data_IF_755021021557
#
_entry.id   IF_755021021557
#
_cell.length_a   1.000
_cell.length_b   1.000
_cell.length_c   1.000
_cell.angle_alpha   90.00
_cell.angle_beta   90.00
_cell.angle_gamma   90.00
#
_symmetry.space_group_name_H-M   'P 1'
#
loop_
_entity.id
_entity.type
_entity.pdbx_description
1 polymer ?
#
# COMPACT_ATOMS: atom_id res chain seq x y z
N UNK A 1 -7.87 11.68 -2.04
CA UNK A 1 -6.91 12.59 -1.51
C UNK A 1 -5.63 12.64 -2.93
N UNK A 2 -4.95 13.40 -2.65
CA UNK A 2 -3.85 13.82 -4.05
C UNK A 2 -2.40 12.63 -3.11
N UNK A 3 -1.85 11.77 -3.84
CA UNK A 3 -0.65 10.84 -3.54
C UNK A 3 0.52 12.48 -3.38
N UNK A 4 1.14 12.10 -2.02
CA UNK A 4 1.97 12.77 -1.80
C UNK A 4 3.40 12.24 -2.21
N UNK A 5 3.78 11.39 -2.59
CA UNK A 5 4.71 10.42 -3.70
C UNK A 5 3.70 9.74 -5.03
N UNK A 6 4.35 10.01 -6.24
CA UNK A 6 4.19 9.56 -7.45
C UNK A 6 4.28 8.02 -7.43
N UNK A 7 4.05 6.98 -6.66
CA UNK A 7 4.50 5.68 -6.81
C UNK A 7 3.63 4.67 -5.98
N UNK A 8 3.11 3.74 -6.26
CA UNK A 8 2.54 2.56 -5.58
C UNK A 8 3.30 1.58 -5.25
N UNK A 9 2.54 0.74 -4.41
CA UNK A 9 3.47 -0.61 -3.52
C UNK A 9 2.49 -1.84 -3.72
N UNK A 10 3.23 -2.67 -4.42
CA UNK A 10 2.29 -3.93 -3.92
C UNK A 10 1.77 -4.67 -2.84
N UNK A 11 1.22 -4.06 -3.02
CA UNK A 11 0.57 -4.26 -1.30
C UNK A 11 -1.09 -4.61 -1.00
N UNK A 12 -1.18 -6.08 -0.58
CA UNK A 12 -2.44 -6.55 -0.08
C UNK A 12 -2.97 -6.23 1.46
N UNK A 13 -3.49 -5.20 1.79
CA UNK A 13 -3.90 -5.59 3.02
C UNK A 13 -5.00 -6.25 4.00
N UNK A 14 -5.20 -7.25 2.80
CA UNK A 14 -6.39 -7.89 3.32
C UNK A 14 -5.73 -8.66 4.82
N UNK A 15 -6.17 -8.94 6.01
CA UNK A 15 -5.79 -9.77 7.18
C UNK A 15 -4.49 -9.05 7.73
N UNK A 16 -4.07 -8.15 7.49
CA UNK A 16 -3.10 -7.14 8.19
C UNK A 16 -4.09 -6.65 9.73
N UNK A 17 -3.65 -6.80 10.67
CA UNK A 17 -4.06 -6.41 11.83
C UNK A 17 -4.73 -4.91 11.98
N UNK A 18 -5.81 -4.28 11.49
CA UNK A 18 -6.26 -3.37 11.84
C UNK A 18 -5.89 -2.12 12.74
N UNK A 19 -4.63 -2.48 13.24
CA UNK A 19 -3.66 -1.87 14.32
C UNK A 19 -2.71 -0.65 13.50
N UNK A 20 -3.05 1.06 13.30
CA UNK A 20 -2.06 2.07 12.52
C UNK A 20 -0.76 1.42 12.64
N UNK A 21 0.17 1.15 13.63
CA UNK A 21 1.23 0.74 13.83
C UNK A 21 1.77 -0.57 13.04
N UNK A 22 0.64 -1.66 12.78
CA UNK A 22 0.90 -2.81 12.16
C UNK A 22 1.19 -2.40 10.31
N UNK A 23 -0.22 -1.45 10.01
CA UNK A 23 -0.01 -1.08 8.56
C UNK A 23 0.84 0.03 8.08
N UNK A 24 1.15 0.96 9.05
CA UNK A 24 2.49 1.38 8.51
C UNK A 24 3.43 0.52 8.44
N UNK A 25 3.77 -0.27 9.38
CA UNK A 25 5.00 -1.05 9.73
C UNK A 25 4.78 -2.06 8.02
N UNK A 26 3.51 -2.71 7.64
CA UNK A 26 3.90 -3.60 6.70
C UNK A 26 3.50 -2.77 5.42
N UNK A 27 3.52 -1.55 5.30
CA UNK A 27 4.01 -0.62 4.41
C UNK A 27 5.34 -0.73 4.00
N UNK A 28 5.69 0.18 5.14
CA UNK A 28 7.29 0.47 5.33
C UNK A 28 8.29 -0.86 5.03
N UNK A 29 8.00 -2.16 5.07
CA UNK A 29 8.76 -3.19 4.32
C UNK A 29 8.67 -3.96 3.66
N UNK A 30 7.07 -3.37 2.69
CA UNK A 30 6.89 -3.92 1.35
C UNK A 30 7.67 -2.86 0.64
N UNK A 31 7.29 -1.30 0.41
CA UNK A 31 7.84 -0.44 -0.06
C UNK A 31 9.54 -0.64 -0.03
N UNK A 32 10.23 -0.72 0.78
CA UNK A 32 11.54 -1.10 0.98
C UNK A 32 12.06 -2.22 -0.26
N UNK A 33 11.18 -2.88 -0.32
CA UNK A 33 11.58 -4.43 -1.22
C UNK A 33 11.40 -4.15 -2.47
N UNK A 34 10.49 -2.99 -2.58
CA UNK A 34 10.02 -2.53 -3.96
C UNK A 34 11.30 -1.62 -4.47
N UNK A 35 12.36 -1.19 -3.98
CA UNK A 35 13.31 -0.22 -4.25
C UNK A 35 12.48 1.32 -3.46
N UNK A 36 11.69 1.64 -2.85
CA UNK A 36 11.49 3.02 -2.30
C UNK A 36 12.57 3.42 -1.68
N UNK A 37 12.88 4.58 -1.81
CA UNK A 37 13.87 5.50 -0.69
C UNK A 37 13.04 5.53 0.24
N UNK A 38 14.35 6.18 1.33
CA UNK A 38 13.79 5.67 2.54
C UNK A 38 13.11 7.60 3.07
N UNK A 39 13.78 8.58 2.03
CA UNK A 39 12.79 9.90 1.95
C UNK A 39 11.01 9.44 1.56
N UNK A 40 11.45 8.82 0.20
CA UNK A 40 9.81 8.53 0.00
C UNK A 40 8.52 7.88 0.87
N UNK A 41 9.24 6.66 1.70
CA UNK A 41 8.48 6.25 2.68
C UNK A 41 8.70 6.95 3.71
N UNK A 42 9.25 8.01 4.23
CA UNK A 42 9.02 8.60 5.29
C UNK A 42 7.85 9.93 4.80
N UNK A 43 8.11 10.39 3.96
CA UNK A 43 7.02 11.48 3.55
C UNK A 43 6.13 10.47 3.66
N UNK A 44 5.41 9.29 2.81
CA UNK A 44 3.86 8.93 2.90
C UNK A 44 3.81 8.31 4.69
N UNK A 45 4.42 7.99 5.57
CA UNK A 45 4.21 7.97 7.04
C UNK A 45 4.15 8.90 7.28
N UNK A 46 4.45 10.35 7.37
CA UNK A 46 4.23 11.80 7.83
C UNK A 46 2.70 12.07 7.43
N UNK A 47 2.88 12.14 6.54
CA UNK A 47 1.26 12.03 5.95
C UNK A 47 -0.01 11.63 6.51
N UNK A 48 0.36 10.04 6.80
CA UNK A 48 -0.49 9.51 7.06
C UNK A 48 -0.41 9.50 8.62
N UNK A 49 0.12 9.82 9.75
CA UNK A 49 0.38 10.28 10.95
C UNK A 49 -0.22 11.93 11.12
N UNK A 50 -0.38 12.73 9.95
CA UNK A 50 -0.92 14.23 10.30
C UNK A 50 -2.36 13.96 10.63
N UNK A 51 -2.92 12.96 10.38
CA UNK A 51 -4.53 13.05 10.78
C UNK A 51 -5.25 11.94 11.99
N UNK A 52 -6.56 11.30 11.72
CA UNK A 52 -6.66 10.32 12.59
C UNK A 52 -6.57 9.26 11.74
N UNK A 53 -7.07 8.30 12.63
CA UNK A 53 -6.95 7.04 11.85
C UNK A 53 -7.73 6.40 10.49
N UNK A 54 -8.30 6.87 10.12
CA UNK A 54 -9.41 7.21 8.92
C UNK A 54 -8.28 7.59 7.91
N UNK A 55 -7.86 8.47 7.87
CA UNK A 55 -6.92 9.57 7.28
C UNK A 55 -5.21 8.60 7.14
N UNK A 56 -4.85 7.89 8.36
CA UNK A 56 -3.89 7.08 7.98
C UNK A 56 -4.11 6.42 6.91
N UNK A 57 -5.18 5.30 7.57
CA UNK A 57 -5.68 4.35 6.46
C UNK A 57 -5.70 4.66 5.00
N UNK A 58 -6.40 6.03 4.67
CA UNK A 58 -6.75 6.36 3.41
C UNK A 58 -5.25 6.61 3.00
N UNK A 59 -4.23 7.41 3.58
CA UNK A 59 -2.97 7.63 3.10
C UNK A 59 -2.57 6.65 2.39
N UNK A 60 -2.13 5.35 3.42
CA UNK A 60 -1.41 3.84 3.08
C UNK A 60 -2.16 3.27 2.00
N UNK A 61 -3.36 2.95 1.40
CA UNK A 61 -4.13 2.58 0.86
C UNK A 61 -4.20 3.00 -0.59
N UNK A 62 -4.16 4.41 -0.32
CA UNK A 62 -3.98 5.10 -1.30
C UNK A 62 -2.18 5.38 -2.13
N UNK A 63 -1.63 4.57 -1.43
CA UNK A 63 -0.25 4.04 -2.02
C UNK A 63 -0.40 2.76 -2.70
N UNK A 64 -1.17 1.42 -2.06
CA UNK A 64 -1.44 0.41 -2.22
C UNK A 64 -2.03 0.60 -3.25
N UNK A 65 -1.26 -0.35 -4.35
CA UNK A 65 -2.17 -0.98 -5.26
C UNK A 65 -2.02 -2.81 -5.49
N UNK A 66 -3.03 -3.27 -5.19
CA UNK A 66 -3.39 -4.81 -5.72
C UNK A 66 -2.85 -5.06 -7.07
N UNK A 67 -1.88 -5.46 -7.60
CA UNK A 67 -1.21 -5.91 -8.91
C UNK A 67 -2.18 -7.12 -8.84
N UNK A 68 -3.47 -7.02 -9.38
CA UNK A 68 -3.77 -8.47 -9.90
C UNK A 68 -3.04 -9.19 -11.13
N UNK A 69 -2.26 -9.90 -10.70
CA UNK A 69 -1.33 -10.79 -11.65
C UNK A 69 -2.60 -10.88 -12.92
N UNK A 70 -2.44 -9.99 -14.17
CA UNK A 70 -3.33 -10.35 -14.96
C UNK A 70 -2.91 -11.46 -16.07
N UNK A 71 -2.28 -12.31 -14.94
CA UNK A 71 -2.23 -13.84 -15.65
C UNK A 71 -3.47 -15.20 -15.35
N UNK A 72 -4.50 -14.62 -15.51
CA UNK A 72 -5.56 -15.75 -15.26
C UNK A 72 -5.93 -15.74 -16.53
N UNK A 73 -4.92 -17.21 -17.61
CA UNK A 73 -5.67 -17.70 -18.33
C UNK A 73 -7.00 -18.09 -18.34
N UNK A 74 -8.24 -17.54 -18.69
CA UNK A 74 -9.90 -17.72 -19.04
C UNK A 74 -9.99 -18.51 -19.83
N UNK A 75 -8.88 -19.02 -20.84
CA UNK A 75 -9.35 -19.83 -22.13
C UNK A 75 -9.62 -21.25 -21.84
N UNK A 76 -9.99 -21.51 -20.79
CA UNK A 76 -10.11 -22.85 -20.37
C UNK A 76 -11.23 -23.37 -19.15
N UNK A 77 -12.10 -22.59 -19.90
CA UNK A 77 -13.64 -22.63 -18.81
C UNK A 77 -14.71 -22.60 -20.27
N UNK A 78 -14.64 -23.64 -21.84
CA UNK A 78 -15.39 -24.17 -22.65
C UNK A 78 -14.99 -25.55 -22.92
N UNK A 79 -15.77 -26.35 -22.09
CA UNK A 79 -16.18 -27.62 -22.30
C UNK A 79 -17.46 -28.03 -22.08
#
# INVERSE_FOLDING_TARGET
MKKVINKTVNLDLVGVNGNAFAIMGVFKRQAKREGWTQEEIDTVLKEAKSGDYDHLLATIVNHCEALEDDNINTEDYEN
#
